data_IF_503753481064
#
_entry.id   IF_503753481064
#
_cell.length_a   1.000
_cell.length_b   1.000
_cell.length_c   1.000
_cell.angle_alpha   90.00
_cell.angle_beta   90.00
_cell.angle_gamma   90.00
#
_symmetry.space_group_name_H-M   'P 1'
#
loop_
_entity.id
_entity.type
_entity.pdbx_description
1 polymer ?
#
# COMPACT_ATOMS: atom_id res chain seq x y z
N UNK A 1 0.64 -6.11 -10.31
CA UNK A 1 1.69 -5.56 -9.65
C UNK A 1 1.01 -3.95 -8.73
N UNK A 2 1.20 -4.59 -7.13
CA UNK A 2 0.75 -3.46 -6.87
C UNK A 2 2.33 -2.93 -5.92
N UNK A 3 2.17 -1.45 -6.04
CA UNK A 3 2.97 -0.37 -5.47
C UNK A 3 2.85 -0.13 -3.83
N UNK A 4 3.08 -0.28 -2.96
CA UNK A 4 2.89 0.44 -1.42
C UNK A 4 3.94 1.85 -1.44
N UNK A 5 3.32 3.01 -1.39
CA UNK A 5 4.11 3.81 -0.99
C UNK A 5 4.71 4.24 0.13
N UNK A 6 5.97 3.49 0.47
CA UNK A 6 6.80 3.25 1.72
C UNK A 6 7.98 4.29 1.49
N UNK A 7 8.43 4.03 2.71
CA UNK A 7 9.94 4.04 1.98
C UNK A 7 11.24 3.40 2.55
N UNK A 8 11.83 2.57 1.99
CA UNK A 8 11.49 2.45 0.13
C UNK A 8 10.64 1.86 -0.30
N UNK A 9 9.57 2.27 -1.53
CA UNK A 9 8.69 1.63 -1.84
C UNK A 9 8.79 -0.04 -1.92
N UNK A 10 7.38 -0.48 -1.93
CA UNK A 10 7.62 -1.81 -1.93
C UNK A 10 6.64 -2.67 -2.97
N UNK A 11 6.77 -3.67 -3.17
CA UNK A 11 6.29 -4.02 -4.81
C UNK A 11 5.35 -5.45 -4.56
N UNK A 12 4.02 -5.37 -4.84
CA UNK A 12 3.77 -7.15 -4.58
C UNK A 12 3.03 -7.41 -5.81
N UNK A 13 2.68 -8.84 -5.61
CA UNK A 13 1.63 -9.18 -6.87
C UNK A 13 0.54 -9.54 -6.52
N UNK A 14 0.05 -9.34 -5.25
CA UNK A 14 -1.42 -9.50 -4.02
C UNK A 14 -1.68 -8.11 -3.76
N UNK A 15 -3.00 -8.01 -4.02
CA UNK A 15 -3.42 -6.50 -3.25
C UNK A 15 -3.87 -6.78 -2.12
N UNK A 16 -3.93 -8.31 -1.74
CA UNK A 16 -4.29 -7.99 -0.23
C UNK A 16 -2.56 -8.10 0.52
N UNK A 17 -1.29 -8.77 0.07
CA UNK A 17 -0.21 -8.42 0.37
C UNK A 17 0.20 -6.55 0.42
N UNK A 18 -0.30 -5.92 -0.72
CA UNK A 18 -0.38 -4.51 -0.52
C UNK A 18 -0.86 -4.06 0.42
N UNK A 19 -1.89 -4.20 0.84
CA UNK A 19 -2.95 -3.81 1.89
C UNK A 19 -2.18 -4.28 3.68
N UNK A 20 -1.49 -5.49 3.43
CA UNK A 20 -1.17 -5.65 4.59
C UNK A 20 0.17 -5.02 5.20
N UNK A 21 0.67 -4.43 3.87
CA UNK A 21 2.36 -4.01 4.21
C UNK A 21 1.78 -2.69 4.67
N UNK A 22 0.41 -1.79 4.02
CA UNK A 22 0.46 -0.73 4.20
C UNK A 22 -0.39 -0.46 5.64
N UNK A 23 -1.04 -1.33 6.61
CA UNK A 23 -1.41 -1.80 7.70
C UNK A 23 -0.15 -1.53 8.66
N UNK A 24 0.57 -2.53 8.36
CA UNK A 24 1.56 -2.24 9.03
C UNK A 24 2.31 -1.34 8.93
N UNK A 25 2.66 -0.29 8.17
CA UNK A 25 3.24 0.92 8.08
C UNK A 25 2.36 1.49 8.89
N UNK A 26 1.12 1.87 8.83
CA UNK A 26 -0.01 2.59 9.86
C UNK A 26 0.17 2.17 11.26
N UNK A 27 0.05 0.79 11.48
CA UNK A 27 0.71 0.40 12.63
C UNK A 27 1.59 1.05 13.70
N UNK A 28 2.79 1.07 12.74
CA UNK A 28 4.11 1.51 13.53
C UNK A 28 4.08 2.96 13.42
N UNK A 29 3.83 3.66 12.32
CA UNK A 29 3.94 5.21 11.89
C UNK A 29 2.80 6.21 11.85
N UNK A 30 1.97 5.53 12.28
CA UNK A 30 0.59 6.42 12.07
C UNK A 30 0.04 7.26 10.90
N UNK A 31 1.29 6.64 9.76
CA UNK A 31 0.95 7.41 8.87
C UNK A 31 0.21 6.28 7.31
N UNK A 32 -0.69 7.14 6.87
CA UNK A 32 -1.53 6.62 5.78
C UNK A 32 -0.32 6.60 4.43
N UNK A 33 -0.33 5.20 3.79
CA UNK A 33 0.23 4.86 2.72
C UNK A 33 -0.83 5.08 1.02
N UNK A 34 -0.42 5.54 0.32
CA UNK A 34 -1.01 4.70 -0.71
C UNK A 34 -0.55 3.69 -1.33
N UNK A 35 -1.84 2.67 -1.50
CA UNK A 35 -1.27 1.77 -2.88
C UNK A 35 -1.99 2.02 -4.09
N UNK A 36 -1.31 1.53 -4.96
CA UNK A 36 -1.31 1.66 -6.76
C UNK A 36 -1.07 0.38 -7.55
N UNK A 37 -2.32 0.48 -8.01
CA UNK A 37 -2.57 -0.77 -8.79
C UNK A 37 -1.82 -0.27 -10.41
N UNK A 38 -0.58 -1.27 -10.65
CA UNK A 38 0.48 -0.61 -11.89
C UNK A 38 -0.77 -1.32 -12.98
N UNK A 39 -1.48 -2.13 -13.03
CA UNK A 39 -2.39 -2.20 -14.46
C UNK A 39 -2.91 -1.48 -14.83
N UNK A 40 -3.84 -0.69 -13.65
CA UNK A 40 -4.73 0.51 -14.17
C UNK A 40 -4.71 1.71 -13.51
N UNK A 41 -3.76 1.38 -12.65
CA UNK A 41 -2.98 3.21 -12.21
C UNK A 41 -4.56 3.43 -11.03
N UNK A 42 -5.34 2.55 -10.56
CA UNK A 42 -6.09 2.87 -9.26
C UNK A 42 -5.06 3.23 -8.17
N UNK A 43 -5.50 4.22 -7.57
CA UNK A 43 -4.90 4.62 -6.09
C UNK A 43 -5.70 4.26 -4.83
N UNK A 44 -5.65 3.07 -3.73
CA UNK A 44 -6.44 3.35 -2.88
C UNK A 44 -5.57 3.70 -1.68
N UNK A 45 -6.37 3.78 -0.31
CA UNK A 45 -5.47 4.42 0.68
C UNK A 45 -6.44 3.13 1.60
N UNK A 46 -5.68 1.52 2.31
CA UNK A 46 -6.49 0.80 2.66
C UNK A 46 -6.58 1.20 3.66
N UNK A 47 -5.50 2.16 4.76
CA UNK A 47 -5.47 2.28 5.95
C UNK A 47 -6.81 3.64 6.33
N UNK A 48 -7.12 4.26 5.24
CA UNK A 48 -7.82 5.51 5.51
C UNK A 48 -9.26 4.65 5.38
N UNK A 49 -9.64 4.49 6.77
CA UNK A 49 -10.89 3.70 6.77
C UNK A 49 -11.75 4.47 7.54
#
# INVERSE_FOLDING_TARGET
MFIVYTEPNKFTKSYKEACQIADAHYDRTGEIVAVEDHSTNVISFPSDQ
#
